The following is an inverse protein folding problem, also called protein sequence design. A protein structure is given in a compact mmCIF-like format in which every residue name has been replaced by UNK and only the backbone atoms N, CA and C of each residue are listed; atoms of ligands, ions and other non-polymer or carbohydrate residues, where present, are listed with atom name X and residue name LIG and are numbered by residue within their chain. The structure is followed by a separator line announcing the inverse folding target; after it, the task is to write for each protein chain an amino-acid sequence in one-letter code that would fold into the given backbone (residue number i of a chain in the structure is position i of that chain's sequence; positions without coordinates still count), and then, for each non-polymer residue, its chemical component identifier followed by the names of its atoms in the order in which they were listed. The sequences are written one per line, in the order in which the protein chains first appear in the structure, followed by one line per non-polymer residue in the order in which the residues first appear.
data_IF_375934068123
#
_entry.id   IF_375934068123
#
_cell.length_a   1.000
_cell.length_b   1.000
_cell.length_c   1.000
_cell.angle_alpha   90.00
_cell.angle_beta   90.00
_cell.angle_gamma   90.00
#
_symmetry.space_group_name_H-M   'P 1'
#
loop_
_entity.id
_entity.type
_entity.pdbx_description
1 polymer ?
#
# COMPACT_ATOMS: atom_id res chain seq x y z
N UNK A 1 -24.98 -12.24 -13.92
CA UNK A 1 -23.68 -12.92 -13.49
C UNK A 1 -22.99 -12.54 -12.23
N UNK A 2 -22.60 -12.85 -11.12
CA UNK A 2 -22.84 -12.35 -10.12
C UNK A 2 -20.84 -11.79 -10.02
N UNK A 3 -20.45 -10.81 -10.04
CA UNK A 3 -19.18 -10.42 -10.68
C UNK A 3 -18.23 -10.99 -9.82
N UNK A 4 -16.75 -11.16 -9.65
CA UNK A 4 -15.89 -12.18 -8.87
C UNK A 4 -15.50 -10.81 -8.36
N UNK A 5 -14.63 -11.27 -6.70
CA UNK A 5 -14.35 -10.90 -5.97
C UNK A 5 -12.86 -9.72 -6.90
N UNK A 6 -12.06 -10.71 -7.51
CA UNK A 6 -11.24 -9.75 -8.46
C UNK A 6 -11.76 -8.37 -8.98
N UNK A 7 -12.66 -8.95 -10.44
CA UNK A 7 -13.51 -7.77 -10.42
C UNK A 7 -14.26 -6.31 -9.84
N UNK A 8 -14.92 -6.81 -8.75
CA UNK A 8 -15.23 -5.82 -7.82
C UNK A 8 -14.06 -5.42 -6.93
N UNK A 9 -12.88 -5.84 -6.65
CA UNK A 9 -11.73 -5.28 -6.11
C UNK A 9 -10.92 -4.04 -7.93
N UNK A 10 -11.43 -4.93 -8.76
CA UNK A 10 -10.48 -4.09 -9.68
C UNK A 10 -11.13 -2.88 -10.31
N UNK A 11 -12.43 -2.87 -9.98
CA UNK A 11 -13.52 -1.50 -9.81
C UNK A 11 -13.67 -0.25 -8.45
N UNK A 12 -13.68 -0.87 -7.81
CA UNK A 12 -13.26 0.15 -6.20
C UNK A 12 -11.96 0.43 -6.11
N UNK A 13 -10.75 0.24 -6.71
CA UNK A 13 -9.26 0.65 -7.23
C UNK A 13 -9.50 1.78 -7.85
N UNK A 14 -9.84 1.02 -9.27
CA UNK A 14 -10.28 2.46 -10.64
C UNK A 14 -10.63 3.62 -9.54
N UNK A 15 -11.97 3.20 -8.82
CA UNK A 15 -12.75 4.52 -8.67
C UNK A 15 -12.10 5.05 -7.73
N UNK A 16 -11.13 4.47 -6.99
CA UNK A 16 -9.90 5.83 -6.19
C UNK A 16 -8.96 6.08 -6.78
N UNK A 17 -8.34 5.18 -7.75
CA UNK A 17 -7.37 6.06 -8.43
C UNK A 17 -7.94 6.98 -9.16
N UNK A 18 -8.82 7.36 -9.86
CA UNK A 18 -9.52 8.95 -10.23
C UNK A 18 -10.02 9.50 -9.34
N UNK A 19 -10.55 9.22 -7.79
CA UNK A 19 -10.80 10.51 -6.92
C UNK A 19 -9.27 10.76 -6.74
N UNK A 20 -8.37 10.08 -6.42
CA UNK A 20 -7.04 10.79 -6.47
C UNK A 20 -6.73 11.77 -7.28
N UNK A 21 -6.81 11.25 -8.31
CA UNK A 21 -6.10 12.15 -9.60
C UNK A 21 -7.11 13.86 -9.62
N UNK A 22 -8.17 13.52 -9.70
CA UNK A 22 -9.30 14.77 -9.15
C UNK A 22 -8.54 15.37 -7.87
N UNK A 23 -7.91 14.88 -6.65
CA UNK A 23 -7.76 15.58 -5.74
C UNK A 23 -6.01 15.79 -5.73
N UNK A 24 -5.31 15.75 -6.88
CA UNK A 24 -3.88 15.85 -7.15
C UNK A 24 -3.64 17.50 -6.88
N UNK A 25 -4.33 18.38 -7.77
CA UNK A 25 -3.94 19.81 -8.08
C UNK A 25 -4.30 20.30 -6.63
N UNK A 26 -5.09 19.76 -5.70
CA UNK A 26 -5.40 20.84 -4.61
C UNK A 26 -3.96 20.59 -3.59
N UNK A 27 -3.54 19.08 -3.79
CA UNK A 27 -2.51 18.92 -2.64
C UNK A 27 -1.46 19.64 -3.38
N UNK A 28 -0.96 19.32 -4.63
CA UNK A 28 0.33 20.30 -5.32
C UNK A 28 0.26 21.96 -4.95
N UNK A 29 -0.95 22.26 -4.30
CA UNK A 29 -0.64 23.99 -4.22
C UNK A 29 -0.12 24.04 -2.69
N UNK A 30 -0.01 23.44 -1.92
CA UNK A 30 0.25 22.98 -0.72
C UNK A 30 2.38 23.24 -0.96
N UNK A 31 2.49 24.27 0.19
CA UNK A 31 4.37 24.49 -0.50
C UNK A 31 5.15 23.82 0.34
N UNK A 32 4.98 22.42 0.99
CA UNK A 32 5.65 21.30 1.71
C UNK A 32 5.67 20.70 0.46
N UNK A 33 5.04 20.55 -1.14
CA UNK A 33 4.89 19.39 -2.12
C UNK A 33 5.18 20.02 -3.23
N UNK A 34 5.97 19.69 -4.10
CA UNK A 34 6.53 19.63 -5.39
C UNK A 34 6.27 18.85 -6.05
N UNK A 35 5.88 17.27 -6.11
CA UNK A 35 5.71 16.25 -7.28
C UNK A 35 4.41 15.52 -6.14
N UNK A 36 3.25 15.06 -6.72
CA UNK A 36 2.69 13.92 -6.51
C UNK A 36 2.65 13.37 -7.42
N UNK A 37 1.86 11.75 -7.26
CA UNK A 37 2.38 10.47 -8.46
C UNK A 37 0.77 9.38 -7.74
N UNK A 38 0.40 8.97 -8.93
CA UNK A 38 -0.51 8.06 -8.75
C UNK A 38 0.35 6.77 -9.21
N UNK A 39 0.29 5.90 -8.28
CA UNK A 39 0.82 3.92 -8.84
C UNK A 39 0.05 3.91 -9.34
N UNK A 40 -1.62 3.52 -8.95
CA UNK A 40 -2.96 3.29 -9.41
C UNK A 40 -3.40 3.79 -10.71
N UNK A 41 -2.62 4.90 -11.63
CA UNK A 41 -2.77 5.26 -12.67
C UNK A 41 -1.62 4.60 -13.43
N UNK A 42 -0.74 4.75 -13.18
CA UNK A 42 0.61 4.51 -14.66
C UNK A 42 1.27 3.41 -13.97
N UNK A 43 0.97 2.67 -13.08
CA UNK A 43 1.54 1.26 -12.66
C UNK A 43 0.38 0.40 -12.68
N UNK A 44 -0.72 0.47 -13.48
CA UNK A 44 -2.19 -0.55 -13.31
C UNK A 44 -1.89 -1.60 -13.32
N UNK A 45 -1.48 -1.93 -14.73
CA UNK A 45 -1.17 -3.16 -15.20
C UNK A 45 -0.32 -4.34 -14.19
N UNK A 46 0.75 -4.02 -13.15
CA UNK A 46 0.85 -4.88 -12.01
C UNK A 46 -0.10 -4.60 -10.16
N UNK A 47 -0.73 -3.53 -10.42
CA UNK A 47 -1.63 -3.43 -9.77
C UNK A 47 -2.97 -4.59 -9.69
N UNK A 48 -3.50 -4.48 -11.37
CA UNK A 48 -4.46 -5.66 -12.02
C UNK A 48 -3.59 -7.01 -11.24
N UNK A 49 -2.26 -7.01 -11.72
CA UNK A 49 -1.58 -8.64 -11.67
C UNK A 49 -1.94 -9.23 -10.05
N UNK A 50 -1.71 -7.78 -9.34
CA UNK A 50 -1.87 -8.57 -7.66
C UNK A 50 -3.27 -8.77 -6.86
N UNK A 51 -4.46 -7.92 -7.85
CA UNK A 51 -5.58 -8.33 -7.80
C UNK A 51 -5.78 -9.66 -8.49
N UNK A 52 -5.66 -10.06 -9.52
CA UNK A 52 -6.27 -10.79 -10.06
C UNK A 52 -5.26 -12.40 -9.79
N UNK A 53 -4.39 -12.14 -9.51
CA UNK A 53 -3.19 -13.22 -8.58
C UNK A 53 -3.91 -13.54 -7.45
N UNK A 54 -4.26 -12.91 -6.51
CA UNK A 54 -4.10 -12.36 -4.91
C UNK A 54 -5.32 -12.57 -4.71
N UNK A 55 -6.28 -11.80 -5.13
CA UNK A 55 -7.55 -11.61 -4.18
C UNK A 55 -8.13 -12.74 -4.39
N UNK A 56 -8.39 -13.68 -4.24
CA UNK A 56 -9.53 -15.06 -4.55
C UNK A 56 -9.79 -16.39 -3.62
N UNK A 57 -8.22 -16.12 -2.71
CA UNK A 57 -7.82 -16.87 -2.05
C UNK A 57 -8.56 -16.82 -0.83
N UNK A 58 -9.67 -16.48 0.09
CA UNK A 58 -10.37 -16.09 0.98
C UNK A 58 -9.95 -15.74 1.96
N UNK A 59 -8.96 -14.77 2.10
CA UNK A 59 -8.54 -14.02 2.78
C UNK A 59 -9.23 -13.34 4.35
N UNK A 60 -9.31 -13.45 5.39
CA UNK A 60 -10.04 -12.54 6.07
C UNK A 60 -9.04 -11.72 7.28
N UNK A 61 -8.17 -11.58 7.31
CA UNK A 61 -6.94 -10.67 7.84
C UNK A 61 -6.88 -9.82 6.85
N UNK A 62 -6.59 -8.11 6.74
CA UNK A 62 -6.40 -7.18 6.22
C UNK A 62 -5.02 -6.46 6.76
N UNK A 63 -4.31 -6.43 5.81
CA UNK A 63 -3.21 -5.83 6.76
C UNK A 63 -2.86 -4.15 6.07
N UNK A 64 -3.24 -3.23 6.79
CA UNK A 64 -3.52 -1.83 6.08
C UNK A 64 -2.24 -1.32 6.43
N UNK A 65 -1.47 -1.01 5.20
CA UNK A 65 -0.64 0.42 4.99
C UNK A 65 -1.10 1.58 4.82
N UNK A 66 -0.54 2.58 5.07
CA UNK A 66 -0.25 4.00 4.86
C UNK A 66 -0.15 4.90 3.24
N UNK A 67 0.83 5.21 3.09
CA UNK A 67 0.87 5.36 1.67
C UNK A 67 2.21 5.04 0.76
N UNK A 68 2.18 4.83 -0.93
CA UNK A 68 3.45 4.19 -1.44
C UNK A 68 4.99 5.33 -0.81
N UNK A 69 5.53 4.12 -0.79
CA UNK A 69 7.55 4.58 -1.05
C UNK A 69 7.75 4.78 -2.01
N UNK A 70 8.75 5.26 -2.53
CA UNK A 70 9.34 5.42 -3.88
C UNK A 70 10.01 4.67 -4.60
N UNK A 71 10.42 3.57 -3.63
CA UNK A 71 11.08 2.38 -4.14
C UNK A 71 10.43 1.00 -4.14
N UNK A 72 8.97 1.28 -4.05
CA UNK A 72 8.32 0.28 -3.76
C UNK A 72 7.07 0.52 -4.28
N UNK A 73 6.10 0.56 -3.48
CA UNK A 73 4.50 0.45 -4.44
C UNK A 73 4.55 1.92 -5.69
N UNK A 74 5.20 2.53 -5.41
CA UNK A 74 5.87 3.83 -6.37
C UNK A 74 6.14 3.10 -7.90
N UNK A 75 6.72 2.20 -7.60
CA UNK A 75 7.24 1.40 -9.03
C UNK A 75 6.22 0.63 -9.33
N UNK A 76 5.43 -0.40 -8.79
CA UNK A 76 4.85 -1.49 -8.57
C UNK A 76 3.13 -1.31 -8.86
N UNK A 77 2.79 -0.19 -7.93
CA UNK A 77 1.28 -0.17 -7.76
C UNK A 77 1.07 -1.68 -6.65
N UNK A 78 1.74 -2.01 -6.28
CA UNK A 78 1.73 -3.04 -5.64
C UNK A 78 1.77 -2.63 -4.05
N UNK A 79 0.77 -2.68 -2.92
CA UNK A 79 1.30 -2.53 -1.82
C UNK A 79 2.76 -3.23 -1.20
N UNK A 80 3.31 -2.09 -0.63
CA UNK A 80 4.74 -2.68 0.37
C UNK A 80 5.56 -3.06 -1.12
N UNK A 81 4.95 -3.19 -2.34
CA UNK A 81 6.04 -3.55 -3.60
C UNK A 81 6.89 -3.54 -3.45
N UNK A 82 8.34 -3.54 -3.17
CA UNK A 82 9.96 -3.82 -3.58
C UNK A 82 9.99 -4.32 -4.62
N UNK A 83 10.61 -3.98 -5.86
CA UNK A 83 10.47 -4.57 -6.93
C UNK A 83 10.94 -6.06 -6.46
N UNK A 84 11.93 -6.42 -5.80
CA UNK A 84 12.34 -7.79 -6.14
C UNK A 84 11.28 -8.43 -5.40
N UNK A 85 10.42 -8.44 -4.16
CA UNK A 85 9.35 -9.04 -3.79
C UNK A 85 8.18 -9.15 -4.45
N UNK A 86 8.37 -8.16 -5.74
CA UNK A 86 6.83 -8.45 -6.19
C UNK A 86 7.02 -8.93 -7.31
N UNK A 87 8.32 -9.37 -7.79
CA UNK A 87 8.56 -10.38 -9.21
C UNK A 87 8.78 -11.74 -8.18
N UNK A 88 9.89 -11.66 -7.28
CA UNK A 88 9.75 -13.33 -6.62
C UNK A 88 8.99 -13.65 -5.88
N UNK A 89 8.02 -12.88 -4.64
CA UNK A 89 6.96 -13.43 -4.20
C UNK A 89 5.51 -13.31 -4.47
N UNK A 90 5.47 -12.15 -5.27
CA UNK A 90 4.26 -11.72 -5.66
C UNK A 90 3.56 -12.03 -7.06
N UNK A 91 4.75 -12.84 -7.50
CA UNK A 91 4.92 -13.55 -9.63
C UNK A 91 4.01 -12.35 -10.33
N UNK A 92 4.59 -11.00 -10.00
CA UNK A 92 4.16 -9.91 -10.64
C UNK A 92 5.24 -10.19 -12.17
N UNK A 93 4.33 -9.99 -13.36
CA UNK A 93 5.37 -9.84 -14.54
C UNK A 93 5.60 -8.86 -15.08
N UNK A 94 6.49 -8.38 -15.60
CA UNK A 94 7.10 -7.36 -16.01
C UNK A 94 6.01 -6.84 -17.10
N UNK A 95 5.75 -5.75 -16.91
CA UNK A 95 5.13 -4.56 -18.32
C UNK A 95 6.00 -3.22 -18.36
N UNK A 96 5.77 -2.76 -19.30
CA UNK A 96 6.32 -1.20 -19.83
C UNK A 96 5.50 -0.53 -19.23
N UNK A 97 6.35 0.79 -18.38
CA UNK A 97 4.93 1.97 -17.62
C UNK A 97 5.63 2.80 -18.17
N UNK A 98 4.63 3.98 -18.67
CA UNK A 98 5.21 5.13 -19.02
C UNK A 98 5.55 5.95 -17.10
N UNK A 99 6.74 6.46 -17.50
CA UNK A 99 7.51 7.51 -16.55
C UNK A 99 6.03 8.59 -16.46
N UNK A 100 5.29 9.12 -15.56
CA UNK A 100 3.89 10.04 -14.94
C UNK A 100 4.55 10.87 -14.95
N UNK A 101 4.24 12.35 -15.92
CA UNK A 101 4.20 13.84 -15.40
C UNK A 101 4.17 13.87 -14.18
N UNK A 102 4.99 14.20 -13.76
CA UNK A 102 5.34 15.04 -12.18
C UNK A 102 6.13 13.93 -11.62
N UNK A 103 6.83 12.76 -11.53
CA UNK A 103 7.56 11.99 -11.69
C UNK A 103 8.72 13.10 -11.12
N UNK A 104 9.51 12.47 -9.73
CA UNK A 104 10.18 13.73 -9.21
C UNK A 104 11.89 13.13 -10.09
N UNK A 105 12.59 13.97 -10.54
CA UNK A 105 14.01 13.85 -11.22
C UNK A 105 14.83 13.00 -10.28
N UNK A 106 15.14 12.98 -8.70
CA UNK A 106 15.44 12.15 -7.77
C UNK A 106 14.93 10.65 -7.44
N UNK A 107 14.14 10.25 -8.12
CA UNK A 107 12.91 9.25 -7.44
C UNK A 107 12.58 9.02 -8.95
N UNK A 108 13.54 8.23 -10.01
CA UNK A 108 12.79 7.89 -10.92
C UNK A 108 11.60 6.34 -10.85
N UNK A 109 10.66 6.60 -11.83
CA UNK A 109 9.77 5.40 -11.97
C UNK A 109 10.14 4.44 -13.42
N UNK A 110 10.78 3.39 -12.73
CA UNK A 110 11.44 2.08 -13.96
C UNK A 110 10.63 1.13 -13.57
N UNK A 111 9.62 0.86 -12.91
CA UNK A 111 8.81 -0.36 -12.88
C UNK A 111 9.25 -1.32 -11.87
N UNK A 112 9.74 -2.47 -12.70
CA UNK A 112 10.15 -3.56 -11.86
C UNK A 112 11.65 -3.61 -12.35
N UNK A 113 12.45 -2.86 -12.95
CA UNK A 113 13.23 -2.27 -13.70
C UNK A 113 14.49 -1.96 -12.35
N UNK A 114 13.50 -1.43 -11.42
CA UNK A 114 14.41 -0.10 -10.72
C UNK A 114 14.99 -1.20 -9.45
N UNK A 115 16.26 -1.28 -9.44
CA UNK A 115 17.13 -2.07 -8.85
C UNK A 115 17.19 -1.68 -7.53
N UNK A 116 16.98 -0.51 -7.03
CA UNK A 116 16.85 -0.09 -5.67
C UNK A 116 15.68 -0.40 -5.16
N UNK A 117 15.67 -1.29 -3.67
CA UNK A 117 14.87 -2.04 -3.00
C UNK A 117 14.71 -1.22 -2.08
N UNK A 118 13.10 -0.90 -1.88
CA UNK A 118 12.14 -0.39 -0.25
C UNK A 118 12.66 -1.16 0.68
N UNK A 119 13.58 -0.71 1.73
CA UNK A 119 13.78 -1.85 3.00
C UNK A 119 12.27 -1.64 3.57
N UNK A 120 11.52 -1.36 3.39
CA UNK A 120 9.98 -1.54 4.16
C UNK A 120 9.31 -2.29 3.55
N UNK A 121 9.37 -2.40 2.18
CA UNK A 121 8.64 -3.49 1.55
C UNK A 121 9.31 -4.95 1.52
N UNK A 122 11.10 -4.52 1.33
CA UNK A 122 11.74 -6.25 1.51
C UNK A 122 11.11 -6.74 2.81
N UNK A 123 11.04 -5.80 4.39
CA UNK A 123 11.14 -6.66 5.49
C UNK A 123 9.29 -7.39 5.43
N UNK A 124 8.57 -6.84 5.12
CA UNK A 124 7.37 -6.91 5.01
C UNK A 124 6.92 -8.19 4.38
N UNK A 125 7.33 -8.14 3.11
CA UNK A 125 7.04 -9.39 2.30
C UNK A 125 8.07 -10.38 2.57
N UNK A 126 9.24 -9.76 2.95
CA UNK A 126 9.92 -11.48 3.35
C UNK A 126 9.47 -11.83 4.77
N UNK A 127 9.29 -11.58 5.81
CA UNK A 127 8.62 -11.95 6.83
C UNK A 127 7.28 -12.89 6.74
N UNK A 128 6.39 -12.21 5.42
CA UNK A 128 5.50 -13.06 5.53
C UNK A 128 5.32 -14.45 4.98
N UNK A 129 6.65 -14.29 3.54
CA UNK A 129 7.12 -15.33 2.98
C UNK A 129 7.59 -16.34 4.24
N UNK A 130 8.93 -16.23 5.01
CA UNK A 130 9.44 -16.69 6.18
C UNK A 130 8.19 -17.61 7.14
N UNK A 131 7.07 -17.08 7.47
CA UNK A 131 6.21 -17.30 8.45
C UNK A 131 5.09 -18.28 7.92
N UNK A 132 4.69 -18.10 6.29
CA UNK A 132 3.30 -18.92 5.74
C UNK A 132 3.97 -19.57 4.91
N UNK A 133 5.93 -19.89 4.45
CA UNK A 133 5.94 -21.28 3.65
C UNK A 133 5.66 -20.66 1.95
N UNK A 134 4.18 -20.34 1.52
CA UNK A 134 4.00 -20.06 0.60
C UNK A 134 3.14 -18.85 0.01
N UNK A 135 3.38 -18.41 -1.33
CA UNK A 135 2.20 -17.06 -1.66
C UNK A 135 0.57 -17.64 -0.97
N UNK A 136 0.43 -18.74 -1.71
CA UNK A 136 -0.79 -18.86 -1.45
C UNK A 136 -1.12 -19.06 -0.17
N UNK A 137 -0.42 -19.53 0.86
CA UNK A 137 -1.00 -19.65 2.08
C UNK A 137 -0.56 -18.01 2.81
N UNK A 138 0.17 -17.19 2.43
CA UNK A 138 -0.39 -15.63 2.33
C UNK A 138 -1.61 -15.28 2.40
N UNK A 139 -2.38 -15.67 0.81
CA UNK A 139 -3.32 -14.94 0.69
C UNK A 139 -4.62 -15.26 0.95
N UNK A 140 -4.07 -16.76 1.09
CA UNK A 140 -5.40 -17.43 1.86
C UNK A 140 -5.93 -17.15 3.48
N UNK A 141 -4.37 -16.74 4.30
CA UNK A 141 -4.59 -15.28 5.41
C UNK A 141 -5.15 -14.19 5.62
N UNK A 142 -3.88 -13.68 4.77
CA UNK A 142 -3.80 -11.91 4.62
C UNK A 142 -4.20 -11.21 3.35
N UNK A 143 -4.62 -10.62 3.46
CA UNK A 143 -5.08 -9.62 1.72
C UNK A 143 -3.90 -8.05 2.27
N UNK A 144 -3.36 -7.46 1.87
CA UNK A 144 -2.79 -6.55 1.68
C UNK A 144 -3.12 -5.38 0.68
N UNK A 145 -3.22 -3.61 1.59
CA UNK A 145 -3.49 -2.61 0.94
C UNK A 145 -2.99 -1.50 1.29
N UNK A 146 -3.05 -0.12 1.26
CA UNK A 146 -2.04 0.81 1.41
C UNK A 146 -3.60 1.81 1.23
N UNK A 147 -3.92 2.27 2.37
CA UNK A 147 -4.92 3.45 2.59
C UNK A 147 -4.99 4.50 1.74
N UNK A 148 -3.59 5.10 1.31
CA UNK A 148 -3.74 6.58 0.07
C UNK A 148 -2.92 5.90 -0.47
N UNK A 149 -2.72 5.72 -1.93
CA UNK A 149 -2.23 5.11 -3.12
C UNK A 149 -1.55 6.33 -3.54
N UNK A 150 -1.55 7.81 -3.36
CA UNK A 150 -0.37 9.10 -3.70
C UNK A 150 0.51 8.90 -3.32
N UNK A 151 1.70 8.76 -3.93
CA UNK A 151 3.62 9.36 -3.53
C UNK A 151 3.18 10.55 -3.74
N UNK A 152 3.28 11.51 -2.68
CA UNK A 152 3.89 12.89 -2.34
C UNK A 152 5.00 13.18 -2.08
N UNK A 153 5.53 13.96 -2.37
CA UNK A 153 7.46 14.28 -2.37
C UNK A 153 7.37 15.99 -2.59
N UNK A 154 8.09 16.05 -1.38
CA UNK A 154 8.88 17.48 -1.54
C UNK A 154 9.70 17.62 -2.80
N UNK A 155 10.39 19.30 -2.72
CA UNK A 155 11.40 19.53 -3.79
C UNK A 155 12.66 18.64 -3.58
N UNK A 156 12.82 18.10 -2.31
CA UNK A 156 13.84 17.12 -2.50
C UNK A 156 14.20 16.01 -2.33
N UNK A 157 12.95 15.53 -2.80
CA UNK A 157 12.61 14.32 -3.06
C UNK A 157 11.83 13.61 -1.58
N UNK A 158 12.19 13.88 -0.63
CA UNK A 158 11.41 13.33 0.59
C UNK A 158 10.19 13.76 0.44
N UNK A 159 9.36 12.35 1.15
CA UNK A 159 8.63 11.48 1.09
C UNK A 159 7.30 12.44 2.18
N UNK A 160 5.98 12.79 1.19
CA UNK A 160 5.40 13.87 2.05
C UNK A 160 3.70 12.88 2.43
N UNK A 161 3.53 12.41 3.37
CA UNK A 161 3.07 11.79 4.33
C UNK A 161 1.12 12.41 4.34
N UNK A 162 0.33 11.82 4.09
CA UNK A 162 -1.16 12.15 4.56
C UNK A 162 -1.08 13.10 5.96
N UNK A 163 -0.35 12.64 7.03
CA UNK A 163 -0.12 13.30 8.08
C UNK A 163 0.26 14.63 8.40
N UNK A 164 1.42 15.10 7.31
CA UNK A 164 2.11 15.98 7.12
C UNK A 164 1.46 17.69 6.59
N UNK A 165 0.15 16.54 5.57
CA UNK A 165 -0.67 17.88 5.59
C UNK A 165 -2.10 18.36 6.08
N UNK A 166 -2.19 19.19 6.24
CA UNK A 166 -3.49 20.27 6.96
C UNK A 166 -4.77 19.45 6.15
N UNK A 167 -5.44 19.08 7.05
CA UNK A 167 -6.78 18.27 6.57
C UNK A 167 -7.74 19.21 5.33
N UNK A 168 -8.08 20.47 5.46
CA UNK A 168 -8.00 21.22 4.23
C UNK A 168 -7.52 20.95 3.04
N UNK A 169 -6.08 20.18 3.12
CA UNK A 169 -5.45 20.10 1.74
C UNK A 169 -6.20 18.68 0.75
N UNK A 170 -5.90 17.49 2.17
CA UNK A 170 -5.80 16.15 1.75
C UNK A 170 -7.01 15.90 2.39
N UNK A 171 -8.65 16.11 2.79
CA UNK A 171 -9.37 15.48 3.54
C UNK A 171 -10.02 15.20 1.94
N UNK A 172 -10.51 15.34 0.83
CA UNK A 172 -10.98 15.21 -0.35
C UNK A 172 -10.94 13.90 -0.97
N UNK A 173 -9.40 13.28 -0.78
CA UNK A 173 -8.30 11.82 -1.14
C UNK A 173 -8.87 10.85 -0.12
N UNK A 174 -8.56 11.62 1.33
CA UNK A 174 -8.41 10.93 2.34
C UNK A 174 -10.00 10.02 2.69
N UNK A 175 -10.68 10.76 2.10
CA UNK A 175 -12.44 10.40 1.97
C UNK A 175 -12.74 9.03 0.91
N UNK A 176 -11.57 9.61 -0.50
CA UNK A 176 -12.30 8.55 -1.34
C UNK A 176 -11.20 7.16 -1.00
N UNK A 177 -9.79 7.33 -0.02
CA UNK A 177 -9.30 5.85 0.31
C UNK A 177 -10.38 5.30 1.34
N UNK A 178 -10.85 5.59 2.50
CA UNK A 178 -11.78 5.28 3.77
C UNK A 178 -13.06 4.61 2.60
N UNK A 179 -13.35 5.37 1.20
CA UNK A 179 -14.51 4.25 0.68
C UNK A 179 -13.88 3.23 0.35
N UNK A 180 -12.76 3.52 -0.38
CA UNK A 180 -12.22 2.54 -0.69
C UNK A 180 -11.95 1.09 0.34
N UNK A 181 -11.02 1.45 1.56
CA UNK A 181 -10.66 0.83 2.68
C UNK A 181 -12.13 0.02 3.14
N UNK A 182 -13.44 0.68 2.83
CA UNK A 182 -14.63 0.07 3.65
C UNK A 182 -15.10 -1.22 2.20
N UNK A 183 -14.93 -0.67 1.00
CA UNK A 183 -15.27 -1.51 -0.19
C UNK A 183 -14.29 -2.38 -0.83
N UNK A 184 -12.87 -2.88 0.07
CA UNK A 184 -12.45 -4.06 0.08
C UNK A 184 -12.84 -4.62 1.71
N UNK A 185 -13.00 -4.12 2.73
CA UNK A 185 -13.08 -5.21 3.52
C UNK A 185 -14.69 -5.84 3.41
N UNK A 186 -15.68 -5.61 2.74
CA UNK A 186 -16.82 -5.80 2.36
C UNK A 186 -16.57 -7.03 1.34
N UNK A 187 -16.17 -6.42 0.42
CA UNK A 187 -15.94 -7.41 -0.77
C UNK A 187 -15.31 -8.60 -0.60
N UNK A 188 -14.22 -8.66 0.10
CA UNK A 188 -13.75 -9.74 0.85
C UNK A 188 -13.76 -10.34 2.13
N UNK A 189 -15.07 -9.70 2.59
CA UNK A 189 -15.49 -10.38 3.80
C UNK A 189 -14.73 -10.04 4.88
N UNK A 190 -13.89 -9.43 5.15
CA UNK A 190 -12.98 -8.95 5.89
C UNK A 190 -13.16 -9.10 7.39
N UNK A 191 -12.70 -9.92 8.52
CA UNK A 191 -13.09 -9.59 9.86
C UNK A 191 -12.22 -9.04 10.46
N UNK A 192 -10.76 -8.77 9.82
CA UNK A 192 -9.61 -8.10 10.87
C UNK A 192 -8.93 -7.88 10.08
N UNK A 193 -8.61 -6.00 10.92
CA UNK A 193 -7.86 -5.25 10.02
C UNK A 193 -6.72 -5.06 11.14
N UNK A 194 -5.34 -5.31 10.86
CA UNK A 194 -4.14 -4.88 11.28
C UNK A 194 -3.75 -3.47 10.71
N UNK A 195 -3.44 -2.62 11.39
CA UNK A 195 -2.65 -1.49 10.97
C UNK A 195 -1.47 -1.67 11.03
N UNK A 196 -0.73 -1.38 9.44
CA UNK A 196 0.83 -1.50 10.32
C UNK A 196 1.09 0.15 10.67
N UNK A 197 1.42 0.31 11.41
CA UNK A 197 2.01 1.61 12.08
C UNK A 197 0.60 1.85 12.38
N UNK A 198 0.47 3.17 13.77
CA UNK A 198 -0.49 3.77 13.97
C UNK A 198 -1.42 4.59 13.34
N UNK A 199 -0.56 5.29 12.41
CA UNK A 199 -2.00 5.85 11.29
C UNK A 199 -2.78 4.89 10.99
N UNK A 200 -2.60 3.45 10.68
CA UNK A 200 -3.72 2.46 9.67
C UNK A 200 -4.07 2.21 10.75
N UNK A 201 -3.82 1.86 11.89
CA UNK A 201 -4.57 1.56 13.10
C UNK A 201 -5.72 2.62 13.25
N UNK A 202 -5.32 3.96 13.38
CA UNK A 202 -6.18 5.03 14.00
C UNK A 202 -7.20 5.50 12.70
N UNK A 203 -6.34 4.91 10.96
CA UNK A 203 -7.72 5.40 9.98
C UNK A 203 -8.59 4.09 10.18
N UNK A 204 -8.71 3.17 10.11
CA UNK A 204 -9.29 1.85 10.45
C UNK A 204 -10.37 1.99 11.40
N UNK A 205 -9.82 2.51 12.72
CA UNK A 205 -10.87 2.76 13.86
C UNK A 205 -11.80 3.86 13.94
N UNK A 206 -11.67 4.66 12.80
CA UNK A 206 -12.08 6.04 12.28
C UNK A 206 -13.35 5.68 11.31
N UNK A 207 -12.80 4.41 10.62
CA UNK A 207 -14.02 4.30 9.23
C UNK A 207 -14.36 2.77 9.42
N UNK A 208 -14.24 1.87 9.92
CA UNK A 208 -14.61 0.50 10.00
C UNK A 208 -15.75 0.32 11.18
N UNK A 209 -16.89 -0.30 10.64
CA UNK A 209 -17.38 -0.70 12.59
C UNK A 209 -17.41 -2.08 11.94
N UNK A 210 -17.33 -3.34 13.20
CA UNK A 210 -18.17 -4.26 13.10
C UNK A 210 -16.86 -5.63 12.81
N UNK A 211 -15.91 -4.89 12.50
CA UNK A 211 -14.51 -5.80 12.28
C UNK A 211 -13.60 -5.62 13.60
N UNK A 212 -12.37 -6.56 14.26
CA UNK A 212 -11.54 -6.21 14.84
C UNK A 212 -10.40 -5.59 14.47
N UNK A 213 -9.84 -4.42 14.90
CA UNK A 213 -9.08 -3.70 14.59
C UNK A 213 -7.40 -3.78 15.43
N UNK A 214 -6.91 -4.38 14.94
CA UNK A 214 -4.81 -4.35 15.72
C UNK A 214 -4.31 -3.53 14.73
N UNK A 215 -2.78 -3.54 15.63
CA UNK A 215 -1.55 -2.84 14.81
C UNK A 215 -0.42 -3.55 15.07
N UNK A 216 0.52 -3.62 13.94
CA UNK A 216 1.99 -3.61 13.80
C UNK A 216 2.65 -3.14 13.76
N UNK A 217 3.82 -3.09 14.63
CA UNK A 217 4.92 -2.09 14.07
C UNK A 217 5.43 -1.86 12.72
N UNK A 218 5.26 -0.65 12.24
CA UNK A 218 5.49 -0.26 10.99
C UNK A 218 7.49 -0.68 10.76
N UNK A 219 7.69 -1.62 9.44
CA UNK A 219 8.98 -1.43 8.84
C UNK A 219 9.86 -0.60 8.94
N UNK A 220 9.56 0.12 8.43
CA UNK A 220 10.38 1.51 8.40
C UNK A 220 11.78 1.62 8.73
N UNK A 221 12.96 2.01 8.24
CA UNK A 221 14.34 2.16 8.71
C UNK A 221 14.39 3.55 9.76
N UNK A 222 13.14 4.27 9.49
CA UNK A 222 13.18 5.20 10.15
C UNK A 222 12.16 5.46 11.16
N UNK A 223 11.67 4.08 11.43
CA UNK A 223 10.79 3.95 12.89
C UNK A 223 11.89 2.98 13.79
N UNK A 224 11.71 3.76 14.98
CA UNK A 224 12.81 3.30 16.26
C UNK A 224 12.74 1.89 16.41
N UNK A 225 11.67 1.41 16.33
CA UNK A 225 10.60 0.32 16.91
C UNK A 225 11.34 -0.86 16.19
N UNK A 226 11.90 -0.45 14.58
CA UNK A 226 11.95 -1.34 13.64
C UNK A 226 12.97 -1.95 13.90
N UNK A 227 14.32 -0.87 14.28
CA UNK A 227 15.92 -1.30 14.23
C UNK A 227 16.40 -1.62 15.64
N UNK A 228 15.34 -2.07 16.76
CA UNK A 228 15.62 -2.65 17.91
C UNK A 228 16.31 -4.40 17.89
N UNK A 229 17.08 -4.33 18.23
CA UNK A 229 17.69 -6.03 18.32
C UNK A 229 17.89 -5.81 16.61
N UNK A 230 18.70 -4.84 15.86
CA UNK A 230 18.66 -5.57 14.44
C UNK A 230 17.62 -6.00 13.92
N UNK A 231 16.25 -5.57 14.27
CA UNK A 231 14.99 -5.26 13.69
C UNK A 231 13.89 -6.72 14.19
N UNK A 232 15.27 -8.09 15.07
CA UNK A 232 14.22 -9.21 15.81
C UNK A 232 13.07 -9.02 16.64
N UNK A 233 12.86 -7.53 17.33
CA UNK A 233 11.74 -7.21 18.11
C UNK A 233 11.02 -7.05 16.79
N UNK A 234 11.02 -6.28 15.85
CA UNK A 234 10.12 -5.67 15.21
C UNK A 234 9.72 -7.15 14.13
N UNK A 235 10.42 -7.97 14.01
CA UNK A 235 9.70 -9.34 13.58
C UNK A 235 9.05 -10.41 14.68
N UNK A 236 9.68 -10.25 15.91
CA UNK A 236 8.50 -10.29 16.53
C UNK A 236 7.40 -10.02 16.83
N UNK A 237 7.41 -9.08 16.95
CA UNK A 237 5.74 -8.27 16.96
C UNK A 237 4.90 -8.47 15.85
N UNK A 238 5.59 -8.44 14.96
CA UNK A 238 5.12 -8.45 13.35
C UNK A 238 4.23 -10.27 13.37
N UNK A 239 5.05 -11.12 13.71
CA UNK A 239 4.34 -12.31 13.63
C UNK A 239 3.18 -12.71 14.65
N UNK A 240 3.46 -11.83 15.66
CA UNK A 240 2.84 -11.91 17.03
C UNK A 240 1.05 -11.39 16.53
N UNK A 241 1.15 -10.93 15.74
CA UNK A 241 -0.09 -10.23 15.35
C UNK A 241 -0.68 -10.63 14.05
N UNK A 242 -0.09 -11.49 13.42
CA UNK A 242 -0.37 -12.14 12.05
C UNK A 242 -1.38 -13.28 12.37
N UNK A 243 -2.74 -13.94 11.86
CA UNK A 243 -3.06 -15.35 12.09
C UNK A 243 -1.76 -16.22 11.64
#
# INVERSE_FOLDING_TARGET
MVESVSEQLKDAALRLSEACNRGRNRILKHKSVAYVTNPLDYAWGFHEQFIDNWSGFGAKTLLLGMNPGPYGMAQTGVPFGATAMARDILHIEHRDIETPSGAHPKRPIEGLSMERQEVSGTRFWSILADHYGSTETIFSNIYVVNHCPLLILGETGRNVTPVDLPKSTIEPVLKACDRHLKSVVDIMGIETVIGVGNYAKKRAEAVLNDVHIDSMWHPSPASPLANRNGGADWRANAISKIP
#
